data_IF_787775583440
#
_entry.id   IF_787775583440
#
_cell.length_a   1.000
_cell.length_b   1.000
_cell.length_c   1.000
_cell.angle_alpha   90.00
_cell.angle_beta   90.00
_cell.angle_gamma   90.00
#
_symmetry.space_group_name_H-M   'P 1'
#
loop_
_entity.id
_entity.type
_entity.pdbx_description
1 polymer ?
#
# COMPACT_ATOMS: atom_id res chain seq x y z
N UNK A 1 -10.49 9.43 6.62
CA UNK A 1 -10.30 10.78 7.38
C UNK A 1 -8.89 11.41 7.60
N UNK A 2 -8.62 12.43 7.06
CA UNK A 2 -7.45 13.32 6.76
C UNK A 2 -7.24 14.08 8.39
N UNK A 3 -6.62 14.19 8.76
CA UNK A 3 -6.38 14.96 10.04
C UNK A 3 -5.23 15.95 9.82
N UNK A 4 -4.82 15.95 8.45
CA UNK A 4 -3.70 16.98 8.09
C UNK A 4 -4.36 16.85 6.84
N UNK A 5 -4.89 18.26 5.99
CA UNK A 5 -4.78 17.98 4.71
C UNK A 5 -4.62 19.17 4.05
N UNK A 6 -4.52 19.55 2.82
CA UNK A 6 -4.93 20.69 2.01
C UNK A 6 -5.94 20.54 0.90
N UNK A 7 -6.85 21.83 0.78
CA UNK A 7 -8.17 21.23 -0.01
C UNK A 7 -8.63 22.66 -0.36
N UNK A 8 -8.65 22.97 -1.82
CA UNK A 8 -9.04 24.76 -1.75
C UNK A 8 -8.31 25.62 -1.47
N UNK A 9 -7.01 25.68 -0.92
CA UNK A 9 -6.08 26.19 -0.85
C UNK A 9 -6.09 26.64 0.63
N UNK A 10 -6.89 25.94 1.48
CA UNK A 10 -7.22 25.86 3.27
C UNK A 10 -6.17 24.99 3.69
N UNK A 11 -5.65 25.39 4.73
CA UNK A 11 -5.02 24.24 5.59
C UNK A 11 -6.29 23.11 6.63
N UNK A 12 -5.99 21.95 6.55
CA UNK A 12 -7.12 21.26 7.66
C UNK A 12 -5.31 20.89 8.61
N UNK A 13 -6.21 21.16 9.96
CA UNK A 13 -5.35 20.63 10.81
C UNK A 13 -6.45 20.16 11.91
N UNK A 14 -6.57 19.35 11.79
CA UNK A 14 -7.83 18.51 13.30
C UNK A 14 -7.38 18.04 13.69
N UNK A 15 -7.64 16.64 15.24
CA UNK A 15 -7.23 16.16 15.87
C UNK A 15 -7.30 14.79 15.42
N UNK A 16 -6.94 13.75 15.93
CA UNK A 16 -6.90 12.30 15.05
C UNK A 16 -8.08 11.30 15.71
N UNK A 17 -9.40 12.20 16.38
CA UNK A 17 -10.56 11.50 16.78
C UNK A 17 -11.89 12.30 16.01
N UNK A 18 -12.79 11.61 15.28
CA UNK A 18 -13.78 12.08 14.64
C UNK A 18 -14.79 11.44 15.17
N UNK A 19 -15.27 12.51 16.77
CA UNK A 19 -16.61 12.20 17.42
C UNK A 19 -17.78 13.31 17.06
N UNK A 20 -18.81 12.02 16.88
CA UNK A 20 -20.40 12.52 16.78
C UNK A 20 -20.62 12.78 15.43
N UNK A 21 -19.75 12.68 14.28
CA UNK A 21 -19.73 12.55 12.72
C UNK A 21 -20.68 11.21 12.25
N UNK A 22 -21.77 11.13 11.77
CA UNK A 22 -22.22 10.17 11.03
C UNK A 22 -22.20 9.84 9.23
N UNK A 23 -21.94 9.21 9.33
CA UNK A 23 -21.58 8.83 7.67
C UNK A 23 -22.55 7.82 6.81
N UNK A 24 -23.26 8.18 6.16
CA UNK A 24 -23.78 7.32 5.14
C UNK A 24 -23.58 6.81 3.66
N UNK A 25 -23.63 6.02 3.18
CA UNK A 25 -23.42 5.88 1.82
C UNK A 25 -24.98 5.21 1.48
N UNK A 26 -25.37 5.93 0.40
CA UNK A 26 -26.42 5.09 -0.46
C UNK A 26 -26.29 4.66 -1.94
N UNK A 27 -26.68 3.54 -2.55
CA UNK A 27 -27.30 3.83 -3.97
C UNK A 27 -27.37 5.02 -4.76
N UNK A 28 -27.36 5.87 -5.62
CA UNK A 28 -28.40 6.89 -6.36
C UNK A 28 -28.98 5.84 -6.95
N UNK A 29 -29.10 4.84 -7.30
CA UNK A 29 -30.48 3.98 -8.04
C UNK A 29 -31.52 3.93 -7.76
N UNK A 30 -31.67 2.84 -6.12
CA UNK A 30 -32.62 2.53 -5.51
C UNK A 30 -32.62 3.12 -4.13
N UNK A 31 -31.79 3.88 -3.59
CA UNK A 31 -31.26 4.67 -2.27
C UNK A 31 -31.24 3.37 -1.37
N UNK A 32 -30.79 2.28 -1.56
CA UNK A 32 -30.57 1.31 -0.58
C UNK A 32 -29.12 1.71 0.24
N UNK A 33 -28.26 1.81 1.49
CA UNK A 33 -27.41 1.59 2.26
C UNK A 33 -26.78 0.87 2.54
N UNK A 34 -25.50 1.15 1.90
CA UNK A 34 -24.61 0.00 1.95
C UNK A 34 -23.96 0.15 2.97
N UNK A 35 -23.67 -1.16 3.85
CA UNK A 35 -23.46 -1.26 5.31
C UNK A 35 -21.91 -0.75 5.32
N UNK A 36 -21.80 0.06 6.42
CA UNK A 36 -20.15 0.12 7.09
C UNK A 36 -19.95 -0.20 8.45
N UNK A 37 -18.72 -0.60 8.38
CA UNK A 37 -18.13 -0.99 9.74
C UNK A 37 -16.86 0.14 10.17
N UNK A 38 -16.90 -0.54 11.36
CA UNK A 38 -14.92 -0.20 11.75
C UNK A 38 -14.11 -0.66 11.03
N UNK A 39 -13.16 -0.43 10.32
CA UNK A 39 -12.05 -1.05 9.57
C UNK A 39 -11.32 -1.73 10.57
N UNK A 40 -10.97 -3.58 9.76
CA UNK A 40 -10.76 -4.60 10.30
C UNK A 40 -8.69 -4.30 11.09
N UNK A 41 -8.26 -2.86 10.35
CA UNK A 41 -7.43 -2.58 11.23
C UNK A 41 -7.12 -0.76 10.88
N UNK A 42 -6.19 -0.47 11.65
CA UNK A 42 -5.63 1.21 11.41
C UNK A 42 -5.02 1.11 10.22
N UNK A 43 -5.04 1.83 9.42
CA UNK A 43 -4.53 2.34 8.26
C UNK A 43 -4.36 3.40 8.49
N UNK A 44 -2.80 4.08 8.51
CA UNK A 44 -2.38 5.49 8.43
C UNK A 44 -1.65 5.81 7.19
N UNK A 45 -1.77 6.65 6.27
CA UNK A 45 -0.91 7.45 4.91
C UNK A 45 -0.43 8.86 5.87
N UNK A 46 0.40 8.86 5.34
CA UNK A 46 1.40 10.12 4.85
C UNK A 46 2.14 10.58 3.34
N UNK A 47 1.38 11.21 2.65
CA UNK A 47 2.05 11.64 1.54
C UNK A 47 1.60 12.93 0.80
N UNK A 48 2.51 13.69 0.23
CA UNK A 48 2.21 14.94 -0.20
C UNK A 48 1.66 16.14 0.30
N UNK A 49 2.62 16.12 2.41
CA UNK A 49 1.63 17.12 3.00
C UNK A 49 0.52 16.60 3.55
N UNK A 50 -0.31 15.57 3.02
CA UNK A 50 -1.51 14.90 3.66
C UNK A 50 -1.46 13.73 4.79
N UNK A 51 -2.16 13.56 5.56
CA UNK A 51 -2.14 12.31 6.71
C UNK A 51 -3.30 12.31 7.16
N UNK A 52 -3.46 10.95 7.01
CA UNK A 52 -4.75 10.90 6.97
C UNK A 52 -4.73 8.83 8.06
N UNK A 53 -6.44 8.66 8.41
CA UNK A 53 -6.20 7.54 9.32
C UNK A 53 -7.75 6.83 8.94
N UNK A 54 -8.16 5.31 8.37
CA UNK A 54 -9.13 4.80 7.69
C UNK A 54 -9.77 4.69 9.55
N UNK A 55 -10.87 5.39 9.35
CA UNK A 55 -12.20 5.19 10.03
C UNK A 55 -12.99 4.56 10.05
N UNK A 56 -13.47 4.30 9.00
CA UNK A 56 -14.83 3.25 8.10
C UNK A 56 -14.20 2.48 7.20
N UNK A 57 -14.97 1.75 7.13
CA UNK A 57 -15.17 0.58 6.00
C UNK A 57 -15.90 0.09 5.29
N UNK A 58 -16.24 -0.18 3.97
CA UNK A 58 -17.66 -0.36 3.66
C UNK A 58 -17.13 -1.66 2.00
N UNK A 59 -18.05 -1.93 1.97
CA UNK A 59 -18.33 -2.92 0.41
C UNK A 59 -19.30 -3.13 -0.44
N UNK A 60 -18.53 -2.70 -1.76
CA UNK A 60 -19.65 -2.59 -2.83
C UNK A 60 -19.98 -3.96 -3.62
N UNK A 61 -21.14 -4.51 -3.53
CA UNK A 61 -21.01 -5.91 -4.11
C UNK A 61 -21.63 -5.48 -5.71
N UNK A 62 -22.77 -4.46 -5.55
CA UNK A 62 -23.52 -3.73 -6.81
C UNK A 62 -22.77 -2.70 -7.55
N UNK A 63 -21.83 -3.09 -8.66
CA UNK A 63 -20.80 -1.68 -9.59
C UNK A 63 -21.91 -0.52 -9.41
N UNK A 64 -21.80 0.75 -9.34
CA UNK A 64 -22.70 1.94 -9.18
C UNK A 64 -22.29 3.29 -8.94
N UNK A 65 -23.35 3.78 -8.86
CA UNK A 65 -22.84 5.45 -8.09
C UNK A 65 -23.69 5.64 -7.16
N UNK A 66 -22.56 6.10 -6.08
CA UNK A 66 -23.02 6.02 -4.64
C UNK A 66 -23.61 7.62 -4.18
N UNK A 67 -23.90 7.51 -3.38
CA UNK A 67 -23.57 8.50 -2.41
C UNK A 67 -23.40 9.24 -1.33
N UNK A 68 -22.05 9.26 -1.29
CA UNK A 68 -21.60 9.63 0.81
C UNK A 68 -21.76 11.19 1.31
N UNK A 69 -22.81 10.89 2.65
CA UNK A 69 -23.40 12.10 3.50
C UNK A 69 -22.68 11.79 4.51
N UNK A 70 -22.35 12.92 4.98
CA UNK A 70 -21.56 13.03 6.35
C UNK A 70 -21.88 14.32 6.95
N UNK A 71 -22.47 13.67 8.33
CA UNK A 71 -23.28 15.13 8.93
C UNK A 71 -23.05 14.83 10.78
N UNK A 72 -22.80 15.64 11.55
CA UNK A 72 -22.69 15.81 12.77
C UNK A 72 -24.69 15.27 13.27
N UNK A 73 -24.12 14.50 14.20
CA UNK A 73 -25.54 13.78 15.30
C UNK A 73 -26.33 15.52 15.75
N UNK A 74 -27.41 15.05 15.82
CA UNK A 74 -28.23 16.17 16.43
C UNK A 74 -28.20 17.44 15.62
N UNK A 75 -27.40 17.44 14.46
CA UNK A 75 -27.53 19.36 13.70
C UNK A 75 -26.44 20.06 14.15
N UNK A 76 -25.88 19.23 15.41
CA UNK A 76 -24.87 20.71 16.09
C UNK A 76 -23.30 21.01 15.53
N UNK A 77 -23.08 21.77 15.55
CA UNK A 77 -21.70 22.22 15.02
C UNK A 77 -21.09 21.37 15.29
N UNK A 78 -19.90 20.92 14.05
CA UNK A 78 -18.53 20.32 14.16
C UNK A 78 -17.74 20.89 13.89
N UNK A 79 -16.35 20.59 13.51
CA UNK A 79 -15.19 21.26 12.95
C UNK A 79 -15.46 20.98 11.29
N UNK A 80 -14.71 21.47 10.83
CA UNK A 80 -14.43 21.62 9.02
C UNK A 80 -13.61 20.00 9.19
N UNK A 81 -14.08 19.58 8.51
CA UNK A 81 -13.43 17.72 8.81
C UNK A 81 -12.73 17.02 6.63
N UNK A 82 -12.13 16.79 6.67
CA UNK A 82 -11.56 16.11 5.76
C UNK A 82 -11.61 15.00 5.22
N UNK A 83 -12.93 14.12 4.26
CA UNK A 83 -12.82 12.70 3.93
C UNK A 83 -12.43 12.43 2.37
N UNK A 84 -11.27 11.54 2.99
CA UNK A 84 -10.86 11.01 1.81
C UNK A 84 -11.53 9.45 1.38
N UNK A 85 -11.78 9.00 0.43
CA UNK A 85 -12.23 7.63 -0.02
C UNK A 85 -11.26 6.90 -0.79
N UNK A 86 -10.60 6.24 -0.58
CA UNK A 86 -9.23 5.05 -1.05
C UNK A 86 -10.25 3.83 -1.37
N UNK A 87 -9.22 3.03 -2.03
CA UNK A 87 -9.36 1.66 -2.12
C UNK A 87 -8.20 0.75 -1.64
N UNK A 88 -8.23 0.35 -0.62
CA UNK A 88 -6.61 -0.59 -0.14
C UNK A 88 -7.25 -1.70 -0.84
N UNK A 89 -5.64 -2.51 -1.39
CA UNK A 89 -5.81 -3.82 -1.89
C UNK A 89 -4.26 -4.25 -1.05
N UNK A 90 -4.76 -4.65 0.48
CA UNK A 90 -3.87 -5.53 1.31
C UNK A 90 -3.30 -6.48 0.58
N UNK A 91 -3.87 -7.62 -0.09
CA UNK A 91 -3.29 -8.62 -0.76
C UNK A 91 -2.57 -8.26 -1.97
N UNK A 92 -2.99 -7.18 -2.67
CA UNK A 92 -2.88 -7.13 -3.97
C UNK A 92 -0.72 -6.73 -3.34
N UNK A 93 -0.97 -5.58 -2.54
CA UNK A 93 0.16 -4.98 -1.90
C UNK A 93 1.27 -6.35 -1.79
N UNK A 94 0.57 -6.86 -0.71
CA UNK A 94 1.70 -7.94 -0.18
C UNK A 94 2.02 -9.04 -1.54
N UNK A 95 1.28 -9.61 -2.55
CA UNK A 95 1.62 -10.35 -3.38
C UNK A 95 2.63 -9.53 -4.64
N UNK A 96 2.70 -8.15 -4.84
CA UNK A 96 3.65 -7.59 -5.18
C UNK A 96 4.75 -7.71 -4.65
N UNK A 97 4.85 -7.31 -3.21
CA UNK A 97 6.02 -7.14 -1.91
C UNK A 97 6.64 -8.77 -2.42
N UNK A 98 6.18 -9.58 -2.40
CA UNK A 98 6.24 -10.97 -2.55
C UNK A 98 6.92 -11.55 -3.97
N UNK A 99 6.22 -10.88 -4.59
CA UNK A 99 7.27 -10.96 -6.33
C UNK A 99 8.65 -10.31 -6.09
N UNK A 100 8.60 -9.21 -5.47
CA UNK A 100 9.64 -8.59 -5.78
C UNK A 100 10.69 -9.26 -4.73
N UNK A 101 10.21 -9.91 -3.51
CA UNK A 101 11.03 -10.85 -2.71
C UNK A 101 11.92 -11.62 -3.67
N UNK A 102 10.78 -12.91 -3.94
CA UNK A 102 10.95 -13.70 -4.53
C UNK A 102 11.71 -13.99 -5.84
N UNK A 103 11.60 -12.78 -6.49
CA UNK A 103 11.98 -12.19 -7.79
C UNK A 103 13.66 -11.78 -7.80
N UNK A 104 13.85 -10.98 -6.69
CA UNK A 104 15.28 -10.26 -6.22
C UNK A 104 16.25 -11.57 -6.10
N UNK A 105 15.50 -13.13 -5.38
CA UNK A 105 16.54 -14.11 -4.88
C UNK A 105 17.02 -14.69 -6.03
N UNK A 106 15.68 -14.84 -7.08
CA UNK A 106 15.91 -15.46 -8.48
C UNK A 106 17.14 -14.59 -9.20
N UNK A 107 17.29 -13.75 -9.27
CA UNK A 107 17.95 -12.86 -9.78
C UNK A 107 19.71 -12.92 -9.37
N UNK A 108 19.42 -12.41 -7.43
CA UNK A 108 20.41 -12.59 -7.23
C UNK A 108 21.13 -13.96 -6.98
N UNK A 109 20.36 -15.10 -6.71
CA UNK A 109 20.82 -17.08 -6.98
C UNK A 109 21.33 -17.03 -8.20
N UNK A 110 20.77 -16.23 -9.62
CA UNK A 110 21.47 -16.09 -10.64
C UNK A 110 22.76 -15.96 -10.89
N UNK A 111 23.16 -14.66 -10.00
CA UNK A 111 25.12 -14.03 -10.01
C UNK A 111 25.67 -14.90 -9.36
N UNK A 112 25.29 -15.47 -8.39
CA UNK A 112 26.00 -16.39 -7.49
C UNK A 112 26.68 -17.72 -8.32
N UNK A 113 25.25 -18.47 -8.73
CA UNK A 113 25.82 -19.85 -9.60
C UNK A 113 26.41 -19.04 -10.94
N UNK A 114 26.36 -18.40 -11.68
CA UNK A 114 27.03 -18.16 -12.92
C UNK A 114 28.24 -17.46 -12.23
N UNK A 115 28.48 -16.57 -11.58
CA UNK A 115 29.83 -15.77 -11.25
C UNK A 115 30.51 -17.22 -10.72
N UNK A 116 29.59 -17.99 -9.56
CA UNK A 116 30.62 -19.48 -9.22
C UNK A 116 30.87 -20.33 -10.20
N UNK A 117 30.40 -20.75 -11.56
CA UNK A 117 30.60 -21.60 -12.49
C UNK A 117 31.96 -20.72 -13.11
N UNK A 118 31.62 -19.43 -13.56
CA UNK A 118 32.91 -18.70 -14.18
C UNK A 118 34.05 -18.61 -13.47
N UNK A 119 34.45 -18.67 -12.20
CA UNK A 119 35.31 -18.37 -11.02
C UNK A 119 35.94 -19.82 -11.04
N UNK A 120 35.21 -21.45 -11.11
CA UNK A 120 35.38 -22.22 -11.12
C UNK A 120 36.34 -22.52 -11.99
N UNK A 121 35.77 -22.70 -13.37
CA UNK A 121 36.21 -22.88 -14.51
C UNK A 121 37.19 -21.81 -14.77
N UNK A 122 37.62 -20.95 -14.34
CA UNK A 122 39.13 -19.91 -14.54
C UNK A 122 39.97 -20.59 -13.27
N UNK A 123 39.60 -20.57 -12.22
CA UNK A 123 40.56 -21.60 -11.46
C UNK A 123 41.05 -22.84 -11.55
N UNK A 124 40.15 -23.64 -12.43
CA UNK A 124 40.56 -24.92 -13.52
C UNK A 124 41.39 -25.12 -14.29
N UNK A 125 41.01 -23.93 -15.58
CA UNK A 125 41.54 -23.42 -16.43
C UNK A 125 43.46 -22.96 -15.98
N UNK A 126 43.66 -22.51 -14.96
CA UNK A 126 44.52 -21.71 -14.81
C UNK A 126 45.69 -22.85 -13.47
N UNK A 127 44.99 -24.45 -13.16
CA UNK A 127 45.46 -25.12 -12.19
C UNK A 127 46.23 -25.92 -13.58
N UNK A 128 45.94 -26.30 -14.56
CA UNK A 128 46.05 -26.89 -15.76
C UNK A 128 47.00 -26.23 -16.45
N UNK A 129 47.18 -25.19 -16.20
CA UNK A 129 48.37 -24.18 -17.51
C UNK A 129 49.22 -24.62 -16.05
N UNK A 130 49.30 -24.39 -15.00
CA UNK A 130 50.84 -24.19 -14.37
C UNK A 130 51.32 -25.93 -14.09
N UNK A 131 50.43 -27.04 -14.39
CA UNK A 131 50.88 -28.47 -14.41
C UNK A 131 51.85 -28.55 -15.48
N UNK A 132 51.18 -27.78 -16.67
CA UNK A 132 51.95 -27.87 -17.79
C UNK A 132 53.34 -27.31 -17.94
N UNK A 133 53.26 -25.95 -17.26
CA UNK A 133 55.11 -25.14 -16.74
C UNK A 133 55.84 -26.29 -16.38
N UNK A 134 55.42 -26.81 -15.46
CA UNK A 134 56.41 -27.88 -14.64
C UNK A 134 56.60 -29.28 -15.03
N UNK A 135 55.78 -29.54 -15.99
CA UNK A 135 56.14 -30.96 -16.72
C UNK A 135 57.19 -30.86 -18.07
N UNK A 136 57.32 -29.45 -18.42
CA UNK A 136 58.40 -29.09 -19.60
C UNK A 136 59.92 -28.82 -19.79
N UNK A 137 60.42 -29.12 -18.21
CA UNK A 137 61.92 -28.88 -18.28
C UNK A 137 62.47 -30.62 -18.17
#
# INVERSE_FOLDING_TARGET
YEYRSVVDNKVYSTGESLSGMVVTLKSKEDSREAAMSSPSGTSTYEIGGRAGVSVLEFQIEEPGTYILSADYVGGGGGPDVVLAIGKFSILGTILIALGIFFGTLFVGGGTLVVGGFITVRAFLKRRRASTQMVGGQ
#
